data_IF_183196351352
#
_entry.id   IF_183196351352
#
_cell.length_a   1.000
_cell.length_b   1.000
_cell.length_c   1.000
_cell.angle_alpha   90.00
_cell.angle_beta   90.00
_cell.angle_gamma   90.00
#
_symmetry.space_group_name_H-M   'P 1'
#
loop_
_entity.id
_entity.type
_entity.pdbx_description
1 polymer ?
#
# COMPACT_ATOMS: atom_id res chain seq x y z
N UNK A 1 -5.91 17.42 -12.38
CA UNK A 1 -5.53 17.09 -11.06
C UNK A 1 -6.05 15.59 -11.11
N UNK A 2 -4.99 14.40 -11.18
CA UNK A 2 -6.24 13.06 -10.57
C UNK A 2 -6.17 12.83 -9.62
N UNK A 3 -6.80 12.20 -9.22
CA UNK A 3 -6.92 12.04 -7.55
C UNK A 3 -6.06 10.54 -7.35
N UNK A 4 -4.81 10.68 -7.29
CA UNK A 4 -4.10 9.48 -6.73
C UNK A 4 -4.68 8.47 -5.81
N UNK A 5 -5.56 7.88 -6.18
CA UNK A 5 -6.20 7.14 -5.12
C UNK A 5 -5.05 5.36 -5.85
N UNK A 6 -4.28 5.52 -5.40
CA UNK A 6 -3.46 3.75 -4.98
C UNK A 6 -4.80 3.10 -4.59
N UNK A 7 -4.97 2.47 -5.65
CA UNK A 7 -5.86 1.19 -5.95
C UNK A 7 -5.53 0.60 -4.38
N UNK A 8 -6.27 0.39 -3.58
CA UNK A 8 -6.81 0.34 -2.03
C UNK A 8 -7.00 -1.60 -2.80
N UNK A 9 -5.97 -2.64 -2.38
CA UNK A 9 -5.77 -3.39 -2.57
C UNK A 9 -7.22 -4.80 -2.54
N UNK A 10 -8.37 -4.43 -3.34
CA UNK A 10 -9.73 -5.37 -3.38
C UNK A 10 -8.92 -6.17 -4.34
N UNK A 11 -8.46 -7.35 -3.36
CA UNK A 11 -8.27 -8.64 -3.56
C UNK A 11 -8.55 -9.03 -4.78
N UNK A 12 -7.51 -9.05 -5.58
CA UNK A 12 -6.61 -9.86 -6.33
C UNK A 12 -7.15 -11.59 -5.81
N UNK A 13 -8.63 -12.05 -6.62
CA UNK A 13 -8.41 -13.43 -5.96
C UNK A 13 -8.24 -14.01 -7.12
N UNK A 14 -7.60 -14.79 -6.87
CA UNK A 14 -6.95 -16.32 -7.67
C UNK A 14 -7.86 -16.92 -7.84
N UNK A 15 -8.74 -16.72 -9.15
CA UNK A 15 -9.97 -17.75 -9.45
C UNK A 15 -9.16 -18.97 -10.16
N UNK A 16 -8.72 -19.78 -9.25
CA UNK A 16 -8.27 -21.41 -9.91
C UNK A 16 -9.37 -21.31 -10.75
N UNK A 17 -9.95 -21.78 -12.08
CA UNK A 17 -10.53 -22.42 -12.97
C UNK A 17 -12.01 -21.65 -13.62
N UNK A 18 -11.19 -20.45 -13.83
CA UNK A 18 -12.84 -19.49 -14.53
C UNK A 18 -11.98 -19.79 -16.36
N UNK A 19 -13.38 -20.54 -16.85
CA UNK A 19 -12.75 -21.05 -18.54
C UNK A 19 -12.33 -19.46 -19.04
N UNK A 20 -11.48 -19.25 -20.18
CA UNK A 20 -11.45 -18.26 -21.31
C UNK A 20 -12.85 -17.92 -21.64
N UNK A 21 -13.71 -16.84 -21.26
CA UNK A 21 -15.00 -16.56 -21.34
C UNK A 21 -14.90 -14.91 -22.30
N UNK A 22 -15.33 -15.13 -23.27
CA UNK A 22 -15.97 -14.26 -24.23
C UNK A 22 -15.88 -12.64 -24.23
N UNK A 23 -15.72 -11.98 -25.38
CA UNK A 23 -15.64 -10.81 -25.49
C UNK A 23 -17.31 -10.18 -24.68
N UNK A 24 -16.47 -9.48 -23.80
CA UNK A 24 -17.32 -8.49 -23.16
C UNK A 24 -17.79 -7.71 -23.62
N UNK A 25 -19.18 -7.22 -23.63
CA UNK A 25 -19.72 -5.69 -24.54
C UNK A 25 -19.24 -4.77 -23.63
N UNK A 26 -18.59 -3.82 -24.20
CA UNK A 26 -17.68 -2.23 -24.15
C UNK A 26 -16.73 -2.26 -22.85
N UNK A 27 -15.92 -3.34 -23.02
CA UNK A 27 -14.69 -3.46 -22.33
C UNK A 27 -13.66 -3.40 -23.31
N UNK A 28 -12.31 -3.05 -23.11
CA UNK A 28 -11.21 -2.58 -23.76
C UNK A 28 -9.93 -3.48 -22.91
N UNK A 29 -9.48 -4.42 -24.11
CA UNK A 29 -8.31 -5.64 -23.63
C UNK A 29 -7.03 -5.30 -24.36
N UNK A 30 -5.86 -5.27 -23.58
CA UNK A 30 -4.68 -5.11 -24.01
C UNK A 30 -4.20 -6.02 -24.34
N UNK A 31 -3.54 -6.42 -24.93
CA UNK A 31 -2.58 -7.71 -25.28
C UNK A 31 -1.34 -7.44 -25.04
N UNK A 32 -0.01 -7.48 -23.91
CA UNK A 32 1.07 -7.71 -23.75
C UNK A 32 1.62 -8.70 -24.34
N UNK A 33 3.07 -8.31 -25.04
CA UNK A 33 3.77 -9.72 -25.94
C UNK A 33 4.99 -8.88 -25.16
N UNK A 34 5.87 -10.25 -25.41
CA UNK A 34 7.30 -9.80 -24.47
C UNK A 34 8.22 -9.23 -25.34
N UNK A 35 8.07 -9.41 -26.45
CA UNK A 35 9.20 -8.83 -28.05
C UNK A 35 8.00 -8.24 -28.64
N UNK A 36 7.07 -7.55 -28.79
CA UNK A 36 6.24 -7.18 -30.09
C UNK A 36 5.92 -5.65 -29.52
N UNK A 37 7.18 -4.93 -29.93
CA UNK A 37 6.65 -3.41 -30.25
C UNK A 37 7.08 -2.51 -28.85
N UNK A 38 8.04 -2.71 -28.46
CA UNK A 38 8.65 -2.47 -27.09
C UNK A 38 7.63 -1.68 -26.32
N UNK A 39 6.60 -2.35 -25.65
CA UNK A 39 5.71 -2.32 -25.07
C UNK A 39 6.29 -1.00 -23.52
N UNK A 40 7.57 -1.60 -23.32
CA UNK A 40 8.07 -1.20 -21.60
C UNK A 40 8.96 -0.03 -22.30
N UNK A 41 9.07 0.68 -23.32
CA UNK A 41 9.17 2.18 -24.13
C UNK A 41 8.14 2.41 -24.46
N UNK A 42 7.33 2.14 -24.47
CA UNK A 42 5.84 3.33 -24.88
C UNK A 42 5.54 3.89 -23.36
N UNK A 43 5.16 5.45 -23.77
CA UNK A 43 4.36 5.86 -22.37
C UNK A 43 2.72 5.44 -22.33
N UNK A 44 2.73 5.67 -23.60
CA UNK A 44 0.65 4.68 -23.88
C UNK A 44 1.03 3.42 -24.44
N UNK A 45 0.47 2.35 -23.99
CA UNK A 45 -0.01 1.17 -24.79
C UNK A 45 -1.49 1.24 -25.55
N UNK A 46 -1.62 1.38 -26.62
CA UNK A 46 -2.59 1.26 -27.21
C UNK A 46 -3.38 0.04 -27.25
N UNK A 47 -4.65 0.19 -27.42
CA UNK A 47 -5.90 0.71 -27.60
C UNK A 47 -6.24 1.77 -26.77
N UNK A 48 -5.97 2.99 -26.48
CA UNK A 48 -7.00 3.83 -25.27
C UNK A 48 -8.67 3.84 -26.38
N UNK A 49 -9.55 3.76 -25.25
CA UNK A 49 -11.05 3.55 -25.60
C UNK A 49 -11.86 4.42 -25.03
N UNK A 50 -12.81 4.98 -25.32
CA UNK A 50 -13.72 5.30 -24.41
C UNK A 50 -14.80 4.57 -24.19
N UNK A 51 -15.27 4.15 -23.02
CA UNK A 51 -16.14 3.05 -22.48
C UNK A 51 -17.36 3.55 -21.86
N UNK A 52 -18.86 3.26 -21.88
CA UNK A 52 -19.81 3.57 -20.84
C UNK A 52 -20.28 3.03 -20.27
N UNK A 53 -21.29 3.14 -19.32
CA UNK A 53 -21.92 2.17 -18.34
C UNK A 53 -22.23 0.62 -19.65
N UNK A 54 -21.71 -0.31 -19.03
CA UNK A 54 -22.27 -1.57 -19.67
C UNK A 54 -23.90 -1.64 -19.74
N UNK A 55 -24.31 -1.69 -20.70
CA UNK A 55 -25.94 -1.94 -20.81
C UNK A 55 -26.91 -0.57 -20.45
N UNK A 56 -25.98 0.47 -20.98
CA UNK A 56 -26.39 1.80 -21.01
C UNK A 56 -26.84 2.36 -22.77
N UNK A 57 -28.08 2.35 -22.67
CA UNK A 57 -28.15 2.88 -24.28
C UNK A 57 -28.23 4.79 -24.68
N UNK A 58 -28.13 5.12 -23.45
CA UNK A 58 -27.24 6.76 -23.23
C UNK A 58 -26.15 7.28 -22.42
N UNK A 59 -25.19 8.01 -23.24
CA UNK A 59 -23.72 7.41 -23.32
C UNK A 59 -23.81 9.00 -22.27
N UNK A 60 -23.99 9.50 -21.88
CA UNK A 60 -24.39 10.79 -20.78
C UNK A 60 -23.18 10.93 -19.70
N UNK A 61 -21.93 9.18 -19.59
CA UNK A 61 -21.34 9.28 -18.38
C UNK A 61 -20.08 8.09 -19.65
N UNK A 62 -18.97 8.80 -20.11
CA UNK A 62 -17.95 8.50 -20.89
C UNK A 62 -16.72 8.69 -19.77
N UNK A 63 -15.78 6.73 -19.93
CA UNK A 63 -14.66 6.55 -19.68
C UNK A 63 -13.72 7.01 -20.41
N UNK A 64 -12.93 7.63 -20.59
CA UNK A 64 -11.62 7.22 -21.35
C UNK A 64 -10.27 6.62 -20.71
N UNK A 65 -10.13 5.28 -20.81
CA UNK A 65 -9.47 4.75 -20.37
C UNK A 65 -8.18 4.37 -21.19
N UNK A 66 -6.91 4.37 -20.71
CA UNK A 66 -5.71 4.32 -21.68
C UNK A 66 -4.83 3.28 -20.67
N UNK A 67 -4.01 2.39 -20.88
CA UNK A 67 -2.93 2.07 -20.22
C UNK A 67 -1.06 2.57 -20.34
N UNK A 68 -0.74 2.83 -19.29
CA UNK A 68 0.55 3.42 -19.20
C UNK A 68 1.56 2.63 -19.14
N UNK A 69 2.88 2.92 -19.51
CA UNK A 69 3.94 2.08 -18.64
C UNK A 69 5.08 3.04 -18.20
N UNK A 70 5.77 3.15 -16.94
CA UNK A 70 6.78 3.82 -16.29
C UNK A 70 7.31 3.02 -15.63
N UNK A 71 8.65 3.15 -15.74
CA UNK A 71 9.55 1.93 -15.21
C UNK A 71 9.49 0.49 -14.66
N UNK A 72 8.73 0.23 -15.66
CA UNK A 72 8.48 -1.56 -15.86
C UNK A 72 7.16 -1.87 -15.21
N UNK A 73 6.53 -0.58 -14.45
CA UNK A 73 5.12 -0.63 -14.19
C UNK A 73 4.02 -0.32 -15.06
N UNK A 74 3.18 -0.97 -14.96
CA UNK A 74 1.88 -0.74 -15.73
C UNK A 74 0.92 0.46 -14.84
N UNK A 75 -0.25 0.90 -15.63
CA UNK A 75 -1.32 1.76 -15.10
C UNK A 75 -1.96 1.52 -15.69
N UNK A 76 -3.41 1.96 -15.45
CA UNK A 76 -5.18 2.13 -15.97
C UNK A 76 -5.12 2.94 -15.62
N UNK A 77 -5.15 4.38 -16.86
CA UNK A 77 -5.57 5.74 -16.63
C UNK A 77 -7.03 5.70 -16.89
N UNK A 78 -7.58 6.61 -16.22
CA UNK A 78 -9.45 6.44 -16.15
C UNK A 78 -9.39 7.83 -16.16
N UNK A 79 -9.92 8.63 -17.11
CA UNK A 79 -10.70 9.59 -17.15
C UNK A 79 -12.31 10.11 -17.33
N UNK A 80 -12.91 10.84 -16.36
CA UNK A 80 -14.24 10.45 -16.48
C UNK A 80 -14.65 11.95 -16.61
N UNK A 81 -16.05 11.96 -17.92
CA UNK A 81 -17.16 12.81 -17.88
C UNK A 81 -18.17 12.51 -17.56
N UNK A 82 -18.50 13.48 -16.85
CA UNK A 82 -20.15 12.88 -16.08
C UNK A 82 -20.62 14.09 -16.43
N UNK A 83 -21.88 13.96 -17.71
CA UNK A 83 -22.50 15.07 -18.52
C UNK A 83 -23.64 15.25 -17.77
N UNK A 84 -23.97 13.89 -16.85
CA UNK A 84 -25.16 14.06 -16.05
C UNK A 84 -25.77 15.18 -14.95
N UNK A 85 -26.50 15.89 -14.66
CA UNK A 85 -26.92 16.96 -13.52
C UNK A 85 -26.82 16.13 -12.23
N UNK A 86 -26.21 15.29 -11.93
CA UNK A 86 -26.05 14.32 -10.28
C UNK A 86 -24.59 13.13 -10.30
N UNK A 87 -24.23 13.09 -8.87
CA UNK A 87 -23.00 12.14 -9.27
C UNK A 87 -23.35 11.12 -9.77
N UNK A 88 -22.78 10.00 -10.42
CA UNK A 88 -22.87 8.48 -10.47
C UNK A 88 -21.78 7.54 -10.15
N UNK A 89 -22.04 6.39 -9.87
CA UNK A 89 -21.00 5.81 -9.12
C UNK A 89 -21.18 4.47 -10.01
N UNK A 90 -19.75 3.73 -10.20
CA UNK A 90 -19.04 2.83 -10.97
C UNK A 90 -18.66 1.85 -10.31
N UNK A 91 -18.74 0.71 -10.68
CA UNK A 91 -18.14 -0.40 -10.51
C UNK A 91 -16.53 -0.73 -11.84
N UNK A 92 -15.48 -0.34 -11.50
CA UNK A 92 -14.19 -0.50 -12.40
C UNK A 92 -13.70 -2.28 -12.30
N UNK A 93 -14.39 -3.26 -13.29
CA UNK A 93 -13.29 -4.19 -13.06
C UNK A 93 -12.15 -4.32 -13.57
N UNK A 94 -11.18 -4.89 -13.45
CA UNK A 94 -9.90 -4.37 -14.08
C UNK A 94 -9.23 -6.04 -13.78
N UNK A 95 -8.79 -6.84 -15.17
CA UNK A 95 -8.74 -8.48 -15.04
C UNK A 95 -6.92 -8.37 -16.05
N UNK A 96 -6.35 -8.81 -15.11
CA UNK A 96 -4.91 -9.37 -15.32
C UNK A 96 -5.06 -11.38 -15.57
N UNK A 97 -4.53 -11.59 -17.09
CA UNK A 97 -4.81 -12.92 -17.44
C UNK A 97 -3.67 -13.64 -18.12
N UNK A 98 -3.28 -14.65 -18.60
CA UNK A 98 -2.25 -15.27 -19.91
C UNK A 98 -3.13 -16.68 -20.36
N UNK A 99 -2.21 -16.78 -21.16
CA UNK A 99 -3.07 -17.86 -21.72
C UNK A 99 -2.98 -19.24 -20.87
N UNK A 100 -2.74 -19.51 -19.42
CA UNK A 100 -2.80 -20.07 -18.56
C UNK A 100 -3.39 -20.26 -17.51
N UNK A 101 -4.20 -19.14 -17.43
CA UNK A 101 -5.30 -18.68 -17.34
C UNK A 101 -5.55 -17.42 -16.58
N UNK A 102 -6.75 -16.68 -16.01
CA UNK A 102 -6.85 -15.46 -15.07
C UNK A 102 -6.32 -15.75 -13.92
N UNK A 103 -4.97 -14.55 -13.83
CA UNK A 103 -3.85 -14.36 -12.70
C UNK A 103 -4.87 -13.64 -11.94
N UNK A 104 -5.72 -12.69 -12.04
CA UNK A 104 -6.41 -11.48 -10.83
C UNK A 104 -7.23 -11.01 -11.56
N UNK A 105 -8.09 -10.60 -10.41
CA UNK A 105 -9.21 -9.65 -11.20
C UNK A 105 -9.26 -8.51 -9.76
N UNK A 106 -9.37 -6.90 -10.15
CA UNK A 106 -10.11 -6.53 -8.84
C UNK A 106 -11.44 -5.87 -9.50
N UNK A 107 -12.18 -5.30 -8.56
CA UNK A 107 -13.16 -4.55 -8.61
C UNK A 107 -13.63 -3.48 -7.97
N UNK A 108 -13.17 -2.05 -8.50
CA UNK A 108 -12.74 -0.84 -7.58
C UNK A 108 -14.59 -0.07 -7.80
N UNK A 109 -14.70 0.75 -7.37
CA UNK A 109 -16.05 1.44 -6.88
C UNK A 109 -15.82 2.65 -6.62
N UNK A 110 -16.04 3.57 -7.70
CA UNK A 110 -15.64 4.72 -7.86
C UNK A 110 -16.88 5.94 -8.16
N UNK A 111 -17.02 6.82 -7.35
CA UNK A 111 -18.16 8.00 -7.27
C UNK A 111 -17.57 9.29 -8.41
N UNK A 112 -18.88 9.63 -9.26
CA UNK A 112 -18.19 10.49 -10.37
C UNK A 112 -19.22 11.85 -10.20
N UNK A 113 -18.96 12.73 -9.96
CA UNK A 113 -19.66 14.10 -9.59
C UNK A 113 -20.26 14.61 -10.91
N UNK A 114 -21.25 15.39 -10.70
CA UNK A 114 -21.21 16.28 -12.27
C UNK A 114 -20.10 17.47 -13.08
N UNK A 115 -20.03 16.96 -13.98
CA UNK A 115 -18.73 18.69 -14.58
C UNK A 115 -17.24 17.73 -13.81
N UNK A 116 -16.52 18.59 -13.99
CA UNK A 116 -14.96 18.52 -14.50
C UNK A 116 -14.31 16.92 -14.49
N UNK A 117 -13.45 16.81 -15.58
CA UNK A 117 -12.86 15.98 -15.69
C UNK A 117 -12.29 14.99 -14.22
N UNK A 118 -12.55 13.77 -14.05
CA UNK A 118 -12.16 13.27 -12.42
C UNK A 118 -11.26 12.16 -13.69
N UNK A 119 -10.32 12.25 -12.39
CA UNK A 119 -9.58 11.00 -13.21
C UNK A 119 -8.90 10.05 -12.01
N UNK A 120 -8.44 9.11 -12.46
CA UNK A 120 -8.04 7.75 -11.76
C UNK A 120 -7.46 7.21 -12.02
N UNK A 121 -6.16 6.97 -11.72
CA UNK A 121 -4.88 5.69 -11.88
C UNK A 121 -4.88 4.82 -11.18
N UNK A 122 -4.55 3.63 -11.54
CA UNK A 122 -4.80 2.51 -11.22
C UNK A 122 -3.49 1.28 -11.50
N UNK A 123 -2.48 1.29 -10.63
CA UNK A 123 -1.64 0.37 -10.45
C UNK A 123 -1.93 -1.12 -10.98
N UNK A 124 -1.36 -1.34 -12.02
CA UNK A 124 -1.41 -3.03 -12.02
C UNK A 124 -0.02 -3.66 -11.15
N UNK A 125 -0.45 -4.29 -10.34
CA UNK A 125 0.46 -5.09 -9.95
C UNK A 125 1.42 -6.08 -10.48
N UNK A 126 2.25 -5.69 -10.59
CA UNK A 126 3.29 -7.33 -11.35
C UNK A 126 3.64 -7.81 -10.08
N UNK A 127 3.87 -9.31 -10.06
CA UNK A 127 4.70 -10.17 -8.66
C UNK A 127 5.94 -9.68 -8.71
N UNK A 128 6.36 -9.04 -7.87
CA UNK A 128 7.96 -8.28 -7.70
C UNK A 128 8.70 -9.18 -7.71
N UNK A 129 8.69 -10.72 -7.55
CA UNK A 129 9.78 -11.73 -7.94
C UNK A 129 10.12 -12.56 -8.87
N UNK A 130 8.55 -12.36 -10.39
CA UNK A 130 9.11 -13.40 -11.29
C UNK A 130 8.30 -12.31 -12.13
N UNK A 131 9.30 -13.31 -13.89
CA UNK A 131 8.97 -12.70 -15.11
C UNK A 131 7.51 -12.50 -15.61
N UNK A 132 6.32 -11.60 -15.87
CA UNK A 132 5.71 -11.46 -16.68
C UNK A 132 5.54 -12.70 -17.46
N UNK A 133 3.95 -13.69 -17.31
CA UNK A 133 3.77 -14.46 -18.35
C UNK A 133 3.32 -13.94 -19.43
N UNK A 134 3.80 -14.53 -20.30
CA UNK A 134 3.41 -13.61 -22.13
C UNK A 134 2.26 -14.97 -22.87
N UNK A 135 1.77 -14.34 -23.46
CA UNK A 135 0.99 -13.22 -23.72
C UNK A 135 0.26 -12.78 -22.66
N UNK A 136 0.26 -11.48 -21.93
CA UNK A 136 -0.53 -11.43 -20.93
C UNK A 136 -1.77 -10.33 -21.50
N UNK A 137 -2.78 -10.08 -20.34
CA UNK A 137 -4.08 -9.76 -21.09
C UNK A 137 -4.45 -8.66 -20.13
N UNK A 138 -4.63 -7.36 -20.39
CA UNK A 138 -5.04 -6.41 -19.31
C UNK A 138 -6.74 -6.02 -19.80
N UNK A 139 -7.58 -6.47 -19.05
CA UNK A 139 -9.04 -6.17 -19.51
C UNK A 139 -9.71 -5.10 -18.21
N UNK A 140 -10.37 -3.90 -18.75
CA UNK A 140 -11.09 -3.16 -17.96
C UNK A 140 -12.45 -3.24 -18.69
N UNK A 141 -13.45 -3.26 -17.54
CA UNK A 141 -14.88 -3.26 -17.93
C UNK A 141 -15.08 -2.03 -17.01
N UNK A 142 -16.45 -1.30 -17.34
CA UNK A 142 -17.59 -0.07 -16.52
C UNK A 142 -18.66 -0.95 -16.18
N UNK A 143 -19.04 -1.10 -15.00
CA UNK A 143 -20.69 -1.27 -14.64
C UNK A 143 -21.16 -0.37 -13.88
N UNK A 144 -22.05 0.24 -14.04
CA UNK A 144 -23.35 1.27 -13.28
C UNK A 144 -22.75 0.49 -11.56
N UNK A 145 -23.08 1.06 -10.71
CA UNK A 145 -23.07 0.74 -9.35
C UNK A 145 -24.72 0.64 -8.97
N UNK A 146 -24.99 -0.27 -8.52
CA UNK A 146 -26.38 -0.62 -7.79
C UNK A 146 -26.48 0.45 -6.80
N UNK A 147 -27.81 0.87 -6.89
CA UNK A 147 -28.00 2.22 -5.80
C UNK A 147 -27.67 0.99 -4.04
N UNK A 148 -28.07 -0.05 -4.09
CA UNK A 148 -27.41 -0.51 -3.00
C UNK A 148 -26.08 -0.84 -2.34
N UNK A 149 -24.95 -0.47 -3.28
CA UNK A 149 -24.04 -0.35 -3.17
C UNK A 149 -23.32 1.02 -3.32
N UNK A 150 -24.41 2.24 -3.20
CA UNK A 150 -24.67 3.57 -2.83
C UNK A 150 -24.04 4.13 -0.60
N UNK A 151 -24.03 2.74 -0.20
CA UNK A 151 -23.83 3.11 1.03
C UNK A 151 -22.70 2.05 1.25
N UNK A 152 -21.85 1.27 0.70
CA UNK A 152 -20.74 1.02 0.78
C UNK A 152 -19.57 1.95 0.50
N UNK A 153 -19.55 3.17 0.18
CA UNK A 153 -18.82 4.00 -0.59
C UNK A 153 -18.62 5.23 1.37
N UNK A 154 -17.73 5.37 1.21
CA UNK A 154 -16.97 6.19 2.49
C UNK A 154 -15.87 6.66 1.68
N UNK A 155 -15.48 7.98 1.13
CA UNK A 155 -14.99 8.47 0.53
C UNK A 155 -13.87 8.98 1.98
N UNK A 156 -14.04 9.23 3.27
CA UNK A 156 -12.97 9.30 4.66
C UNK A 156 -13.14 8.74 5.53
N UNK A 157 -11.55 8.40 5.62
CA UNK A 157 -11.41 6.76 6.77
C UNK A 157 -11.91 7.70 8.17
N UNK A 158 -12.28 8.47 8.85
CA UNK A 158 -12.95 9.07 9.97
C UNK A 158 -14.50 8.16 9.67
N UNK A 159 -15.36 8.42 8.58
CA UNK A 159 -16.74 7.89 8.72
C UNK A 159 -16.65 6.55 8.16
N UNK A 160 -15.55 6.05 7.79
CA UNK A 160 -15.39 4.16 7.49
C UNK A 160 -15.52 3.48 8.56
N UNK A 161 -14.69 3.86 9.50
CA UNK A 161 -14.68 3.66 10.88
C UNK A 161 -15.51 3.77 11.82
N UNK A 162 -16.61 3.86 11.61
CA UNK A 162 -17.46 4.63 12.52
C UNK A 162 -18.96 3.81 12.38
N UNK A 163 -19.10 3.30 11.28
CA UNK A 163 -20.34 2.63 10.85
C UNK A 163 -20.02 1.49 10.95
N UNK A 164 -20.94 0.95 11.73
CA UNK A 164 -20.93 -1.03 12.00
C UNK A 164 -19.31 -0.84 13.37
N UNK A 165 -19.11 0.27 13.61
CA UNK A 165 -17.91 -0.26 14.43
C UNK A 165 -18.74 -0.99 16.19
N UNK A 166 -17.80 -1.82 16.50
CA UNK A 166 -18.24 -2.76 17.63
C UNK A 166 -17.24 -2.71 18.58
N UNK A 167 -16.33 -1.68 18.42
CA UNK A 167 -15.08 -1.08 19.98
C UNK A 167 -14.58 0.07 19.09
N UNK A 168 -13.83 0.76 20.18
CA UNK A 168 -13.84 2.04 20.07
C UNK A 168 -11.85 1.77 20.95
N UNK A 169 -11.19 2.52 19.81
CA UNK A 169 -9.80 2.54 20.82
C UNK A 169 -9.15 3.87 20.78
N UNK A 170 -8.46 4.05 22.17
CA UNK A 170 -8.20 4.72 22.94
C UNK A 170 -6.42 4.91 22.75
N UNK A 171 -5.92 6.02 22.52
CA UNK A 171 -4.62 6.31 22.92
C UNK A 171 -4.33 7.12 24.22
N UNK A 172 -3.39 7.86 24.94
CA UNK A 172 -2.73 8.48 25.72
C UNK A 172 -2.72 9.68 25.72
N UNK A 173 -2.74 10.71 23.96
CA UNK A 173 -2.75 11.69 23.55
C UNK A 173 -4.34 11.66 23.67
N UNK A 174 -5.34 11.00 24.23
CA UNK A 174 -6.75 11.37 23.81
C UNK A 174 -7.42 11.04 22.38
N UNK A 175 -7.21 10.54 21.94
CA UNK A 175 -7.00 9.84 20.07
C UNK A 175 -8.63 8.76 20.80
N UNK A 176 -9.43 8.90 20.38
CA UNK A 176 -10.38 7.74 19.86
C UNK A 176 -10.80 7.46 18.35
N UNK A 177 -10.85 5.92 18.29
CA UNK A 177 -11.09 5.26 16.82
C UNK A 177 -12.12 4.21 17.00
N UNK A 178 -13.33 4.65 16.60
CA UNK A 178 -13.95 3.53 16.62
C UNK A 178 -13.32 2.38 15.41
N UNK A 179 -13.63 1.25 15.35
CA UNK A 179 -13.06 -0.06 14.92
C UNK A 179 -13.80 -1.18 14.75
N UNK A 180 -13.62 -1.85 14.10
CA UNK A 180 -14.43 -3.73 13.62
C UNK A 180 -13.31 -4.43 14.38
N UNK A 181 -13.58 -5.25 15.27
CA UNK A 181 -12.84 -6.24 16.23
C UNK A 181 -12.48 -7.74 15.02
N UNK A 182 -13.69 -8.25 13.68
CA UNK A 182 -13.49 -8.75 13.00
C UNK A 182 -12.43 -8.35 11.96
N UNK A 183 -12.38 -7.40 11.78
CA UNK A 183 -11.45 -6.70 10.78
C UNK A 183 -10.07 -6.60 11.26
N UNK A 184 -9.58 -6.36 12.78
CA UNK A 184 -8.59 -5.83 13.18
C UNK A 184 -8.03 -7.15 13.72
N UNK A 185 -8.94 -7.86 14.29
CA UNK A 185 -8.42 -9.63 14.64
C UNK A 185 -7.94 -10.36 13.35
N UNK A 186 -8.41 -10.18 12.17
CA UNK A 186 -8.33 -11.04 11.32
C UNK A 186 -6.67 -11.13 10.59
N UNK A 187 -6.41 -9.21 10.61
CA UNK A 187 -4.87 -9.11 10.39
C UNK A 187 -3.99 -8.60 11.05
N UNK A 188 -4.02 -8.76 12.64
CA UNK A 188 -3.13 -8.46 13.75
C UNK A 188 -3.63 -9.65 14.71
N UNK A 189 -2.75 -10.74 15.21
CA UNK A 189 -2.81 -11.53 16.08
C UNK A 189 -2.67 -10.82 17.16
N UNK A 190 -2.11 -9.75 17.52
CA UNK A 190 -1.99 -8.78 18.64
C UNK A 190 -3.51 -8.20 18.74
N UNK A 191 -4.12 -7.50 17.82
CA UNK A 191 -5.64 -7.56 18.21
C UNK A 191 -7.19 -8.45 18.47
N UNK A 192 -6.82 -9.61 17.93
CA UNK A 192 -7.21 -11.16 17.75
C UNK A 192 -6.90 -11.55 19.53
N UNK A 193 -6.01 -11.48 19.83
CA UNK A 193 -5.84 -11.66 21.02
C UNK A 193 -6.51 -10.53 22.59
N UNK A 194 -6.29 -9.09 22.05
CA UNK A 194 -7.11 -7.87 22.70
C UNK A 194 -8.65 -8.12 22.78
N UNK A 195 -9.30 -8.47 22.00
CA UNK A 195 -10.91 -8.71 21.76
C UNK A 195 -10.96 -9.74 22.34
N UNK A 196 -10.40 -10.75 23.13
CA UNK A 196 -11.14 -12.25 23.61
C UNK A 196 -12.01 -11.49 24.45
N UNK A 197 -11.48 -10.85 25.59
CA UNK A 197 -12.39 -9.83 26.48
C UNK A 197 -13.77 -9.45 26.52
N UNK A 198 -13.97 -9.26 25.51
CA UNK A 198 -15.09 -8.76 24.25
C UNK A 198 -15.89 -7.60 25.18
N UNK A 199 -14.86 -6.44 25.28
CA UNK A 199 -15.29 -5.14 25.80
C UNK A 199 -15.48 -4.13 24.93
N UNK A 200 -15.89 -3.49 24.39
CA UNK A 200 -16.20 -2.17 23.72
C UNK A 200 -14.87 -1.05 23.61
N UNK A 201 -14.31 -0.98 25.20
CA UNK A 201 -13.38 0.31 24.54
C UNK A 201 -11.98 -0.29 25.31
N UNK A 202 -11.05 -0.15 24.11
CA UNK A 202 -9.74 -0.62 24.37
C UNK A 202 -8.91 0.24 24.61
N UNK A 203 -7.80 0.23 25.62
CA UNK A 203 -6.88 1.94 25.50
C UNK A 203 -5.52 0.55 25.21
N UNK A 204 -4.73 2.03 23.94
CA UNK A 204 -3.59 1.15 23.34
C UNK A 204 -2.51 2.44 23.95
N UNK A 205 -1.36 1.38 24.64
CA UNK A 205 0.22 2.10 25.15
C UNK A 205 0.85 2.45 24.53
N UNK A 206 1.84 3.30 24.27
CA UNK A 206 3.32 3.90 23.35
C UNK A 206 2.82 3.82 21.84
N UNK A 207 1.77 4.22 21.46
CA UNK A 207 1.17 4.73 20.36
C UNK A 207 0.00 5.82 20.36
N UNK A 208 1.15 6.88 19.64
CA UNK A 208 0.56 8.32 19.43
C UNK A 208 -0.76 8.45 18.33
N UNK A 209 -1.71 9.00 18.19
CA UNK A 209 -2.69 9.71 17.16
C UNK A 209 -1.89 9.42 15.88
N UNK A 210 -0.99 10.06 15.68
CA UNK A 210 -0.78 10.10 14.07
C UNK A 210 -0.33 8.36 13.74
N UNK A 211 0.64 7.72 14.83
CA UNK A 211 0.77 6.72 13.92
C UNK A 211 -0.24 5.50 14.12
N UNK A 212 -1.52 5.80 14.83
CA UNK A 212 -2.48 4.93 15.05
C UNK A 212 -2.69 5.19 13.99
N UNK A 213 -3.73 5.86 13.15
CA UNK A 213 -3.81 6.08 12.20
C UNK A 213 -3.55 5.63 10.73
N UNK A 214 -1.73 5.76 10.70
CA UNK A 214 -1.67 5.28 9.92
C UNK A 214 -1.35 3.59 9.88
N UNK A 215 -1.75 3.31 10.96
CA UNK A 215 -1.74 1.63 11.00
C UNK A 215 -2.88 0.74 11.14
N UNK A 216 -3.95 1.59 11.63
CA UNK A 216 -5.68 1.21 10.98
C UNK A 216 -5.68 1.53 9.19
N UNK A 217 -4.79 2.59 8.74
CA UNK A 217 -4.89 2.48 7.43
C UNK A 217 -4.25 1.56 7.07
N UNK A 218 -3.72 1.30 7.05
CA UNK A 218 -2.60 -0.20 6.65
C UNK A 218 -3.79 -1.43 7.17
N UNK A 219 -4.07 -1.80 8.11
CA UNK A 219 -4.89 -2.51 8.31
C UNK A 219 -6.09 -2.84 7.67
N UNK A 220 -6.77 -1.46 7.23
CA UNK A 220 -7.98 -1.50 6.50
C UNK A 220 -7.76 -1.89 4.92
N UNK A 221 -6.59 -1.51 4.82
CA UNK A 221 -6.59 -1.05 3.22
C UNK A 221 -5.73 -1.94 2.92
N UNK A 222 -4.34 -2.58 3.71
CA UNK A 222 -3.56 -3.57 2.99
C UNK A 222 -2.61 -2.65 1.94
N UNK A 223 -2.42 -1.48 2.13
CA UNK A 223 -1.60 -0.98 1.31
C UNK A 223 -0.31 -0.39 1.94
N UNK A 224 0.75 -0.35 1.78
CA UNK A 224 1.97 0.21 2.84
C UNK A 224 1.61 2.30 2.53
N UNK A 225 1.80 2.22 3.55
CA UNK A 225 1.85 3.54 4.12
C UNK A 225 2.92 4.68 2.89
N UNK A 226 2.95 5.71 2.02
CA UNK A 226 4.06 6.41 1.52
C UNK A 226 5.62 6.44 2.46
N UNK A 227 6.90 5.94 1.76
CA UNK A 227 8.10 6.01 2.30
C UNK A 227 7.64 7.18 2.87
N UNK A 228 7.52 8.24 2.82
CA UNK A 228 7.66 10.02 3.61
C UNK A 228 7.27 9.88 4.83
N UNK A 229 5.99 8.61 5.22
CA UNK A 229 5.46 8.84 6.12
C UNK A 229 6.21 7.25 7.36
N UNK A 230 6.95 6.82 6.77
CA UNK A 230 7.49 5.88 7.51
C UNK A 230 8.82 6.69 8.40
N UNK A 231 8.37 6.66 9.76
CA UNK A 231 9.08 6.78 10.81
C UNK A 231 9.39 5.42 11.79
N UNK A 232 9.89 5.70 12.62
CA UNK A 232 10.18 4.90 14.05
C UNK A 232 9.57 4.54 14.87
N UNK A 233 7.96 5.25 14.92
CA UNK A 233 6.93 4.84 15.78
C UNK A 233 5.99 4.36 14.97
N UNK A 234 6.15 4.39 13.28
CA UNK A 234 5.25 3.56 12.85
C UNK A 234 5.94 2.16 12.67
N UNK A 235 7.24 2.22 12.87
CA UNK A 235 7.99 0.99 12.89
C UNK A 235 7.19 0.48 14.26
N UNK A 236 7.67 0.88 15.28
CA UNK A 236 7.31 0.36 16.69
C UNK A 236 5.67 0.11 16.59
N UNK A 237 4.67 0.86 16.35
CA UNK A 237 3.96 0.57 16.17
C UNK A 237 3.20 -0.95 15.28
N UNK A 238 3.74 -0.98 14.52
CA UNK A 238 3.56 -2.30 13.91
C UNK A 238 3.98 -3.30 13.95
N UNK A 239 5.50 -3.39 14.62
CA UNK A 239 5.89 -4.69 15.87
C UNK A 239 5.10 -4.54 16.51
N UNK A 240 4.24 -3.72 17.66
CA UNK A 240 3.39 -3.92 18.67
C UNK A 240 2.45 -4.62 18.09
N UNK A 241 1.63 -4.05 16.94
CA UNK A 241 0.71 -5.10 16.02
C UNK A 241 0.59 -6.04 15.43
N UNK A 242 1.94 -6.58 15.62
CA UNK A 242 2.23 -7.87 15.13
C UNK A 242 1.81 -7.88 13.24
N UNK A 243 2.30 -6.69 12.83
CA UNK A 243 1.49 -6.42 11.00
C UNK A 243 3.30 -6.90 10.68
N UNK A 244 3.63 -8.08 10.39
CA UNK A 244 4.74 -8.41 10.28
C UNK A 244 5.07 -8.02 8.61
N UNK A 245 4.18 -7.68 7.76
CA UNK A 245 4.82 -7.50 5.88
C UNK A 245 4.72 -5.87 6.35
N UNK A 246 4.13 -5.25 7.20
CA UNK A 246 4.59 -3.69 7.79
C UNK A 246 5.83 -3.86 7.76
N UNK A 247 6.00 -4.21 9.00
CA UNK A 247 7.91 -4.15 9.70
C UNK A 247 8.46 -4.13 8.61
N UNK A 248 8.29 -5.31 7.65
CA UNK A 248 9.55 -5.53 6.80
C UNK A 248 9.86 -4.30 5.40
N UNK A 249 8.24 -3.87 5.83
CA UNK A 249 8.17 -2.80 4.16
C UNK A 249 9.44 -0.96 5.38
N UNK A 250 8.70 -1.10 6.70
CA UNK A 250 9.17 -0.10 7.96
C UNK A 250 10.62 -0.75 7.71
N UNK A 251 11.13 -1.44 7.46
CA UNK A 251 13.09 -1.67 7.63
C UNK A 251 13.84 -1.32 6.43
N UNK A 252 12.72 -1.80 4.91
CA UNK A 252 13.58 -1.95 3.92
C UNK A 252 13.49 -0.23 3.67
N UNK A 253 12.71 0.84 4.02
CA UNK A 253 12.09 2.02 3.78
C UNK A 253 13.42 2.84 4.68
N UNK A 254 13.30 2.07 6.10
CA UNK A 254 14.48 2.95 7.04
C UNK A 254 16.00 2.92 6.44
N UNK A 255 15.89 1.40 5.78
CA UNK A 255 17.32 0.99 5.94
C UNK A 255 17.90 1.96 4.35
N UNK A 256 16.99 1.93 3.22
CA UNK A 256 17.31 3.20 2.18
C UNK A 256 17.61 4.35 2.50
N UNK A 257 17.05 5.08 3.64
CA UNK A 257 16.91 6.17 4.52
C UNK A 257 17.77 6.11 6.15
N UNK A 258 18.83 5.42 5.76
CA UNK A 258 20.05 5.76 6.82
C UNK A 258 20.78 7.13 6.45
N UNK A 259 20.98 8.14 7.43
CA UNK A 259 21.76 9.63 7.56
C UNK A 259 22.62 9.38 8.76
N UNK A 260 23.12 10.12 9.01
CA UNK A 260 24.09 10.44 9.69
C UNK A 260 23.48 10.97 11.03
N UNK A 261 21.93 12.36 11.06
CA UNK A 261 21.43 12.20 12.26
C UNK A 261 20.29 11.33 12.56
N UNK A 262 19.91 10.56 12.17
CA UNK A 262 19.37 9.43 12.58
C UNK A 262 19.72 7.95 12.33
N UNK A 263 20.67 7.66 12.14
CA UNK A 263 21.50 6.35 12.69
C UNK A 263 21.41 5.47 13.63
N UNK A 264 21.88 6.52 14.80
CA UNK A 264 21.84 6.01 16.13
C UNK A 264 20.03 5.56 16.75
N UNK A 265 19.55 6.39 16.35
CA UNK A 265 17.88 6.27 16.55
C UNK A 265 17.42 5.35 16.06
N UNK A 266 18.08 4.95 14.77
CA UNK A 266 17.88 3.87 14.03
C UNK A 266 17.86 2.43 14.55
N UNK A 267 19.54 2.31 14.44
CA UNK A 267 20.16 1.26 15.39
C UNK A 267 19.44 0.92 16.75
N UNK A 268 19.66 2.29 17.68
CA UNK A 268 19.02 1.58 18.87
C UNK A 268 17.69 1.06 19.09
N UNK A 269 16.66 1.78 18.22
CA UNK A 269 15.39 1.22 17.93
C UNK A 269 15.36 -0.21 17.03
N UNK A 270 15.96 -0.56 16.39
CA UNK A 270 16.29 -1.56 15.83
C UNK A 270 16.41 -2.99 16.81
N UNK A 271 17.59 -2.92 17.95
CA UNK A 271 18.14 -3.44 18.84
C UNK A 271 16.85 -3.52 19.84
N UNK A 272 16.39 -2.95 20.22
CA UNK A 272 14.72 -2.72 20.94
C UNK A 272 13.92 -3.61 20.38
N UNK A 273 13.44 -3.75 19.39
CA UNK A 273 12.71 -4.63 18.18
C UNK A 273 13.02 -6.10 17.97
N UNK A 274 14.28 -6.00 18.17
CA UNK A 274 15.16 -7.51 17.72
C UNK A 274 15.18 -7.75 15.92
N UNK A 275 15.39 -6.61 15.58
CA UNK A 275 15.33 -6.11 13.94
C UNK A 275 16.84 -6.31 13.68
N UNK A 276 17.55 -7.56 13.57
CA UNK A 276 19.00 -7.77 13.70
C UNK A 276 19.38 -6.81 12.12
N UNK A 277 18.93 -6.88 11.07
CA UNK A 277 18.73 -6.82 9.59
C UNK A 277 19.04 -5.22 9.72
N UNK A 278 18.20 -4.78 10.26
CA UNK A 278 18.12 -3.31 10.53
C UNK A 278 19.46 -2.66 11.41
N UNK A 279 19.97 -3.50 12.21
CA UNK A 279 20.97 -3.03 13.23
C UNK A 279 22.22 -3.69 12.36
N UNK A 280 22.13 -4.18 11.83
CA UNK A 280 23.09 -4.42 10.59
C UNK A 280 23.59 -3.15 9.35
N UNK A 281 22.42 -3.09 8.94
CA UNK A 281 22.55 -2.13 8.22
C UNK A 281 23.08 -0.69 8.83
N UNK A 282 22.59 -0.50 9.93
CA UNK A 282 22.84 1.31 10.43
C UNK A 282 24.09 0.77 11.12
N UNK A 283 24.69 -0.25 11.31
CA UNK A 283 26.06 -0.42 12.58
C UNK A 283 26.80 -0.30 11.05
N UNK A 284 26.86 -0.97 10.03
CA UNK A 284 27.81 -1.33 8.74
C UNK A 284 28.02 0.76 8.23
N UNK A 285 26.91 1.70 8.08
CA UNK A 285 26.42 2.78 7.93
C UNK A 285 27.78 3.60 9.17
N UNK A 286 27.48 3.09 10.36
CA UNK A 286 28.44 3.94 11.83
C UNK A 286 29.35 3.53 11.70
N UNK A 287 30.14 2.18 11.02
CA UNK A 287 31.31 2.00 10.62
C UNK A 287 32.29 2.44 9.98
N UNK A 288 31.33 3.26 8.89
CA UNK A 288 32.20 3.93 8.00
C UNK A 288 32.46 5.25 8.14
N UNK A 289 31.64 6.06 9.31
CA UNK A 289 31.68 7.11 9.55
C UNK A 289 31.69 7.72 10.99
N UNK A 290 32.35 6.84 12.08
CA UNK A 290 32.39 6.54 13.54
C UNK A 290 33.20 7.58 13.79
N UNK A 291 33.75 8.78 13.18
CA UNK A 291 34.28 9.70 13.78
C UNK A 291 33.63 10.67 13.97
N UNK A 292 32.23 11.19 12.79
CA UNK A 292 31.55 11.96 13.09
C UNK A 292 29.64 11.62 13.92
N UNK A 293 30.09 9.85 13.83
CA UNK A 293 28.97 9.83 14.63
C UNK A 293 28.53 9.80 16.42
N UNK A 294 30.50 9.68 16.49
CA UNK A 294 30.06 9.76 18.09
C UNK A 294 30.49 10.95 18.58
N UNK A 295 30.69 12.72 17.95
CA UNK A 295 30.67 13.42 18.07
C UNK A 295 29.19 13.96 18.35
N UNK A 296 28.21 13.27 17.48
CA UNK A 296 26.60 13.32 17.82
C UNK A 296 25.99 13.51 19.21
N UNK A 297 25.10 14.41 19.63
CA UNK A 297 24.46 14.58 20.69
C UNK A 297 23.69 13.29 21.04
N UNK A 298 23.29 12.37 19.85
CA UNK A 298 22.53 11.37 20.43
C UNK A 298 23.59 9.71 20.31
N UNK A 299 24.47 10.20 20.11
CA UNK A 299 25.47 8.84 21.05
C UNK A 299 25.39 8.79 21.97
N UNK A 300 25.05 9.90 22.95
CA UNK A 300 24.90 9.19 24.69
C UNK A 300 24.47 8.37 24.97
N UNK A 301 22.88 7.69 24.37
CA UNK A 301 21.84 7.44 23.86
C UNK A 301 22.42 5.74 23.91
N UNK A 302 23.63 5.55 22.87
CA UNK A 302 24.55 4.17 22.70
C UNK A 302 25.00 3.93 23.82
N UNK A 303 24.92 4.31 24.83
CA UNK A 303 26.12 4.14 25.94
C UNK A 303 24.93 3.09 27.08
N UNK A 304 23.42 3.21 26.75
CA UNK A 304 22.18 2.56 27.44
C UNK A 304 22.71 0.93 26.06
N UNK A 305 23.19 0.87 25.25
CA UNK A 305 23.41 -0.19 24.28
C UNK A 305 24.44 -1.03 24.55
N UNK A 306 25.06 -1.82 25.24
CA UNK A 306 26.21 -1.96 25.55
C UNK A 306 26.89 -3.17 24.49
N UNK A 307 25.78 -4.20 24.23
CA UNK A 307 25.90 -4.90 22.73
C UNK A 307 25.66 -4.24 21.47
N UNK A 308 25.39 -3.17 21.29
CA UNK A 308 25.73 -2.01 19.85
C UNK A 308 26.87 -1.37 20.00
N UNK A 309 27.36 -0.96 21.12
CA UNK A 309 29.14 -0.84 21.50
C UNK A 309 29.77 -1.78 21.03
N UNK A 310 29.73 -2.87 21.66
CA UNK A 310 31.10 -4.17 21.41
C UNK A 310 30.72 -4.30 20.02
N UNK A 311 29.87 -5.03 19.01
CA UNK A 311 29.76 -4.51 18.13
C UNK A 311 30.23 -3.94 17.17
N UNK A 312 30.05 -2.46 17.31
CA UNK A 312 30.48 -1.10 16.83
C UNK A 312 32.05 -1.48 16.86
N UNK A 313 32.87 -1.65 17.96
CA UNK A 313 33.94 -1.67 18.36
C UNK A 313 34.78 -2.67 17.49
N UNK A 314 34.34 -4.03 17.42
CA UNK A 314 34.37 -5.34 16.38
C UNK A 314 34.52 -4.61 15.03
N UNK A 315 33.61 -4.08 14.17
CA UNK A 315 33.07 -3.32 13.10
C UNK A 315 34.17 -2.34 12.73
N UNK A 316 34.76 -1.51 13.60
CA UNK A 316 35.88 -0.39 13.23
C UNK A 316 37.23 -1.03 13.10
N UNK A 317 37.50 -2.33 14.23
CA UNK A 317 38.69 -2.61 14.16
C UNK A 317 38.93 -3.85 12.58
N UNK A 318 37.65 -4.07 12.31
CA UNK A 318 37.79 -4.57 10.89
C UNK A 318 38.07 -4.03 9.83
N UNK A 319 37.56 -2.68 9.48
CA UNK A 319 37.42 -1.43 8.55
C UNK A 319 39.05 -1.11 8.62
N UNK A 320 39.88 -1.01 9.72
CA UNK A 320 40.91 -0.56 9.90
C UNK A 320 42.06 -1.70 9.13
N UNK A 321 41.85 -2.65 9.06
CA UNK A 321 42.74 -3.99 8.71
C UNK A 321 42.46 -4.07 7.26
N UNK A 322 40.88 -4.00 6.70
CA UNK A 322 41.05 -3.83 5.47
C UNK A 322 41.48 -2.24 4.55
N UNK A 323 42.36 -1.37 5.19
CA UNK A 323 42.43 -0.40 4.28
C UNK A 323 44.02 -0.65 4.62
N UNK A 324 44.44 -1.36 5.25
CA UNK A 324 46.07 -1.39 4.94
C UNK A 324 46.71 -2.33 3.94
#
# INVERSE_FOLDING_TARGET
DFELMNALLHSFVQEQGAKVCSKLPNSVTWTIVRNEGDWYEKTEITPSKILTFNGSTNPEVHFAVKLTCSNYKIAVNICVMNSLGKQVSSVLVIRRSSISGVEAQTNIRSSWSPGIHSGLQILVPGMEDCCYIYPMFITVVVKMSDPSDQFQMIEKIVERNSRFSDAEIFTEDGGKFPVHKLVLSNYSEFFSKLFKDDQKLYKILGVDRKTIIHLLDYIYSHTNPSPKVVDLNLLKGAKQFQLDHLVEYCVSTLEDNIRHDNVVEICTTAEELGLERLVSAAMDFMGEKTGEIMKSAKWSTMKLHPKLIKQLLFKVKENSSENK
#
